data_IF_616955710800
#
_entry.id   IF_616955710800
#
_cell.length_a   1.000
_cell.length_b   1.000
_cell.length_c   1.000
_cell.angle_alpha   90.00
_cell.angle_beta   90.00
_cell.angle_gamma   90.00
#
_symmetry.space_group_name_H-M   'P 1'
#
loop_
_entity.id
_entity.type
_entity.pdbx_description
1 polymer ?
#
# COMPACT_ATOMS: atom_id res chain seq x y z
N UNK A 1 4.23 2.55 -64.62
CA UNK A 1 3.52 2.26 -63.48
C UNK A 1 4.29 1.19 -62.26
N UNK A 2 5.58 1.59 -62.12
CA UNK A 2 6.10 0.56 -61.48
C UNK A 2 7.20 1.93 -60.68
N UNK A 3 7.43 2.72 -60.56
CA UNK A 3 8.34 3.96 -59.65
C UNK A 3 8.09 3.94 -58.75
N UNK A 4 6.07 4.13 -58.66
CA UNK A 4 5.79 5.37 -57.88
C UNK A 4 5.60 4.47 -56.01
N UNK A 5 5.64 2.74 -56.43
CA UNK A 5 5.32 2.16 -55.29
C UNK A 5 6.57 1.75 -54.03
N UNK A 6 8.11 2.54 -54.21
CA UNK A 6 9.51 2.15 -54.07
C UNK A 6 9.68 3.42 -52.80
N UNK A 7 8.75 4.70 -53.14
CA UNK A 7 8.52 5.94 -52.09
C UNK A 7 7.75 5.66 -50.94
N UNK A 8 6.66 5.22 -50.96
CA UNK A 8 5.80 4.87 -49.98
C UNK A 8 6.16 4.13 -48.40
N UNK A 9 7.15 2.90 -48.68
CA UNK A 9 7.68 2.58 -47.78
C UNK A 9 8.70 3.24 -46.44
N UNK A 10 9.08 4.17 -46.99
CA UNK A 10 10.43 5.23 -46.26
C UNK A 10 9.59 5.64 -45.20
N UNK A 11 8.51 6.43 -45.51
CA UNK A 11 7.67 6.96 -45.12
C UNK A 11 6.43 6.48 -43.10
N UNK A 12 7.09 4.90 -43.53
CA UNK A 12 6.09 3.90 -42.38
C UNK A 12 7.06 3.75 -41.80
N UNK A 13 8.30 4.05 -42.39
CA UNK A 13 9.77 2.98 -41.33
C UNK A 13 9.83 4.28 -40.38
N UNK A 14 9.90 5.40 -40.55
CA UNK A 14 10.14 6.72 -39.36
C UNK A 14 9.18 7.37 -38.23
N UNK A 15 8.09 6.80 -38.17
CA UNK A 15 6.61 6.87 -37.08
C UNK A 15 6.99 6.29 -35.90
N UNK A 16 7.66 5.40 -36.30
CA UNK A 16 8.28 3.91 -35.08
C UNK A 16 9.37 4.49 -33.85
N UNK A 17 9.60 5.80 -33.75
CA UNK A 17 10.59 6.18 -33.31
C UNK A 17 9.57 7.02 -31.79
N UNK A 18 8.43 7.51 -31.96
CA UNK A 18 7.92 7.68 -30.32
C UNK A 18 8.17 7.10 -29.66
N UNK A 19 9.37 6.68 -29.31
CA UNK A 19 9.99 5.64 -28.00
C UNK A 19 9.29 6.92 -26.93
N UNK A 20 7.99 6.60 -25.92
CA UNK A 20 8.03 7.00 -25.04
C UNK A 20 8.96 6.63 -23.77
N UNK A 21 9.90 7.60 -23.82
CA UNK A 21 11.00 7.58 -22.76
C UNK A 21 10.18 8.17 -21.59
N UNK A 22 9.43 7.27 -20.66
CA UNK A 22 9.16 7.30 -19.67
C UNK A 22 10.39 7.43 -18.54
N UNK A 23 10.99 8.67 -18.49
CA UNK A 23 11.97 8.58 -17.17
C UNK A 23 11.40 8.52 -16.12
N UNK A 24 12.38 7.33 -15.20
CA UNK A 24 11.28 7.10 -14.24
C UNK A 24 11.23 8.41 -13.46
N UNK A 25 10.48 8.79 -13.05
CA UNK A 25 10.61 10.48 -11.89
C UNK A 25 11.23 9.50 -11.03
N UNK A 26 12.88 10.26 -10.60
CA UNK A 26 13.03 9.15 -9.07
C UNK A 26 12.79 10.56 -7.95
N UNK A 27 11.38 9.66 -7.64
CA UNK A 27 10.85 9.50 -6.54
C UNK A 27 12.02 9.33 -5.65
N UNK A 28 12.57 9.95 -4.93
CA UNK A 28 13.66 9.82 -3.48
C UNK A 28 13.19 8.68 -2.51
N UNK A 29 14.18 7.51 -2.68
CA UNK A 29 14.35 6.82 -2.06
C UNK A 29 14.89 5.86 -2.53
N UNK A 30 16.51 4.77 -2.06
CA UNK A 30 16.87 3.61 -2.50
C UNK A 30 16.30 2.54 -2.98
N UNK A 31 15.58 2.15 -2.09
CA UNK A 31 14.30 1.41 -1.69
C UNK A 31 12.98 1.43 -1.89
N UNK A 32 12.55 0.16 -3.05
CA UNK A 32 11.51 0.51 -3.78
C UNK A 32 10.15 -0.10 -2.56
N UNK A 33 10.00 -0.57 -1.54
CA UNK A 33 9.43 -1.12 -0.66
C UNK A 33 9.16 -0.60 0.52
N UNK A 34 8.26 -0.98 1.84
CA UNK A 34 8.71 -0.38 3.35
C UNK A 34 7.49 -1.62 3.66
N UNK A 35 7.95 -2.31 5.06
CA UNK A 35 7.63 -3.59 5.82
C UNK A 35 6.53 -2.60 6.63
N UNK A 36 5.38 -3.31 6.08
CA UNK A 36 3.81 -2.98 6.77
C UNK A 36 3.42 -4.17 8.03
N UNK A 37 3.49 -3.52 9.56
CA UNK A 37 3.24 -4.34 10.24
C UNK A 37 1.62 -4.13 10.83
N UNK A 38 0.63 -4.68 10.57
CA UNK A 38 -0.80 -4.78 10.67
C UNK A 38 -1.06 -5.30 11.81
N UNK A 39 -1.73 -4.52 13.25
CA UNK A 39 -2.16 -5.39 14.16
C UNK A 39 -3.40 -4.79 14.75
N UNK A 40 -4.01 -6.16 14.97
CA UNK A 40 -6.08 -5.94 15.19
C UNK A 40 -5.53 -6.31 17.45
N UNK A 41 -5.73 -5.39 17.88
CA UNK A 41 -5.50 -4.96 18.89
C UNK A 41 -7.07 -4.94 20.42
N UNK A 42 -8.04 -4.97 18.88
CA UNK A 42 -9.38 -4.57 19.86
C UNK A 42 -9.98 -5.69 20.25
N UNK A 43 -10.26 -5.97 21.09
CA UNK A 43 -11.23 -6.99 21.65
C UNK A 43 -12.92 -6.34 21.48
N UNK A 44 -13.71 -7.04 21.21
CA UNK A 44 -14.95 -6.74 20.69
C UNK A 44 -15.86 -7.00 21.75
N UNK A 45 -15.48 -7.81 22.62
CA UNK A 45 -15.80 -8.33 23.97
C UNK A 45 -16.30 -7.04 24.86
N UNK A 46 -15.07 -5.85 24.78
CA UNK A 46 -15.16 -4.74 25.59
C UNK A 46 -16.22 -3.26 25.23
N UNK A 47 -16.26 -3.38 23.18
CA UNK A 47 -17.47 -3.07 22.90
C UNK A 47 -19.06 -3.52 23.23
N UNK A 48 -19.19 -4.66 23.76
CA UNK A 48 -20.20 -5.25 24.34
C UNK A 48 -20.79 -6.18 23.57
N UNK A 49 -19.63 -6.43 22.29
CA UNK A 49 -20.03 -7.74 20.89
C UNK A 49 -19.89 -9.16 21.82
N UNK A 50 -20.87 -9.71 21.07
CA UNK A 50 -20.83 -10.94 21.79
C UNK A 50 -19.42 -12.43 21.43
N UNK A 51 -18.80 -11.55 20.04
CA UNK A 51 -17.75 -12.25 20.12
C UNK A 51 -16.45 -11.42 20.07
N UNK A 52 -15.15 -11.73 19.48
CA UNK A 52 -13.92 -11.28 19.43
C UNK A 52 -14.08 -10.19 17.76
N UNK A 53 -14.15 -9.16 17.61
CA UNK A 53 -14.14 -8.25 16.20
C UNK A 53 -13.65 -8.87 15.38
N UNK A 54 -14.32 -10.01 15.04
CA UNK A 54 -13.31 -10.14 13.62
C UNK A 54 -13.40 -8.70 12.23
N UNK A 55 -12.52 -8.48 11.56
CA UNK A 55 -12.27 -7.22 10.89
C UNK A 55 -11.91 -6.99 9.61
N UNK A 56 -12.30 -6.91 8.40
CA UNK A 56 -11.11 -6.49 7.23
C UNK A 56 -10.26 -5.61 6.79
N UNK A 57 -9.63 -5.87 6.69
CA UNK A 57 -8.40 -4.49 6.48
C UNK A 57 -7.95 -5.07 4.92
N UNK A 58 -8.91 -3.59 3.97
CA UNK A 58 -8.68 -2.92 2.82
C UNK A 58 -7.50 -2.01 2.86
N UNK A 59 -6.33 -2.53 1.61
CA UNK A 59 -5.44 -1.67 1.60
C UNK A 59 -5.77 -1.24 -0.24
N UNK A 60 -5.43 0.12 0.04
CA UNK A 60 -5.74 0.85 -1.48
C UNK A 60 -4.60 1.36 -1.82
N UNK A 61 -3.97 1.01 -3.43
CA UNK A 61 -2.95 1.52 -3.48
C UNK A 61 -3.06 2.58 -5.48
N UNK A 62 -2.28 3.72 -4.95
CA UNK A 62 -1.43 3.99 -6.33
C UNK A 62 -2.33 5.68 -6.50
N UNK A 63 -2.29 6.17 -7.48
CA UNK A 63 -2.97 7.01 -7.70
C UNK A 63 -4.48 7.27 -7.70
N UNK A 64 -4.96 5.83 -8.57
CA UNK A 64 -6.48 6.25 -8.56
C UNK A 64 -6.89 5.28 -7.02
N UNK A 65 -6.42 4.81 -6.49
CA UNK A 65 -6.27 3.76 -5.14
C UNK A 65 -7.26 2.63 -5.30
N UNK A 66 -6.72 1.83 -6.03
CA UNK A 66 -7.23 0.62 -5.87
C UNK A 66 -7.06 -0.56 -5.61
N UNK A 67 -7.88 -1.21 -4.91
CA UNK A 67 -7.64 -2.35 -3.63
C UNK A 67 -6.98 -2.84 -4.52
N UNK A 68 -5.99 -2.95 -3.99
CA UNK A 68 -4.94 -3.82 -3.78
C UNK A 68 -4.67 -5.33 -2.55
N UNK A 69 -4.95 -5.62 -1.61
CA UNK A 69 -5.48 -6.63 -0.87
C UNK A 69 -6.63 -6.30 0.33
N UNK A 70 -7.06 -7.48 0.31
CA UNK A 70 -7.55 -7.55 2.07
C UNK A 70 -7.25 -8.55 2.78
N UNK A 71 -7.34 -8.20 3.86
CA UNK A 71 -6.05 -8.87 5.25
C UNK A 71 -7.37 -9.09 6.32
N UNK A 72 -7.71 -10.42 6.65
CA UNK A 72 -8.89 -10.80 7.44
C UNK A 72 -7.95 -11.07 8.57
N UNK A 73 -8.39 -10.49 9.69
CA UNK A 73 -7.65 -9.55 10.83
C UNK A 73 -8.94 -10.25 12.22
N UNK A 74 -8.09 -11.05 12.84
CA UNK A 74 -8.91 -11.02 14.72
C UNK A 74 -8.63 -11.01 15.95
N UNK A 75 -8.83 -10.93 16.99
CA UNK A 75 -8.15 -9.89 17.89
C UNK A 75 -6.79 -10.83 18.61
N UNK A 76 -5.47 -10.16 18.50
CA UNK A 76 -4.67 -9.91 18.62
C UNK A 76 -3.72 -10.61 17.55
N UNK A 77 -4.22 -11.08 16.20
CA UNK A 77 -3.80 -11.28 14.85
C UNK A 77 -2.55 -10.08 14.40
N UNK A 78 -2.10 -10.40 13.66
CA UNK A 78 -1.16 -9.27 12.83
C UNK A 78 -0.76 -10.30 11.22
N UNK A 79 -0.59 -9.05 10.89
CA UNK A 79 -0.14 -8.89 9.20
C UNK A 79 1.27 -8.52 9.43
N UNK A 80 2.46 -8.92 8.83
CA UNK A 80 3.70 -8.45 8.27
C UNK A 80 3.75 -8.75 6.92
N UNK A 81 3.92 -7.50 5.93
CA UNK A 81 4.09 -7.55 4.75
C UNK A 81 5.43 -6.85 4.01
N UNK A 82 6.00 -7.02 2.81
CA UNK A 82 6.55 -5.85 2.39
C UNK A 82 5.56 -5.22 1.27
N UNK A 83 5.41 -3.78 0.99
CA UNK A 83 4.30 -3.11 0.03
C UNK A 83 5.07 -2.17 -0.44
N UNK A 84 4.94 -1.82 -1.78
CA UNK A 84 5.80 -1.07 -2.61
C UNK A 84 5.82 0.19 -1.95
N UNK A 85 6.50 1.37 -2.15
CA UNK A 85 6.51 2.77 -1.85
C UNK A 85 5.38 3.81 -2.59
N UNK A 86 4.56 5.01 -2.01
CA UNK A 86 3.74 5.23 -2.96
C UNK A 86 2.29 5.71 -2.30
N UNK A 87 1.16 6.44 -3.07
CA UNK A 87 -0.02 6.59 -1.96
C UNK A 87 -0.81 5.55 -1.86
N UNK A 88 -1.08 5.34 -0.66
CA UNK A 88 -1.60 4.00 0.37
C UNK A 88 -3.27 4.98 0.97
N UNK A 89 -4.38 3.97 1.28
CA UNK A 89 -5.59 4.27 1.53
C UNK A 89 -5.68 2.69 2.43
N UNK A 90 -6.07 3.07 3.80
CA UNK A 90 -6.34 2.02 4.53
C UNK A 90 -7.53 2.20 5.18
N UNK A 91 -8.59 0.92 5.10
CA UNK A 91 -9.74 1.31 5.72
C UNK A 91 -10.29 -0.05 5.96
N UNK A 92 -10.68 -0.42 7.66
CA UNK A 92 -10.83 -1.13 8.26
C UNK A 92 -12.54 -1.21 8.09
N UNK A 93 -12.80 -2.75 7.84
CA UNK A 93 -14.34 -2.89 7.80
C UNK A 93 -14.61 -3.84 8.70
N UNK A 94 -15.61 -3.81 9.99
CA UNK A 94 -16.30 -4.60 10.46
C UNK A 94 -17.29 -5.60 10.42
N UNK A 95 -16.95 -7.11 9.79
CA UNK A 95 -17.51 -7.82 10.10
C UNK A 95 -19.12 -7.84 10.71
N UNK A 96 -18.50 -7.67 11.75
CA UNK A 96 -19.94 -7.62 12.83
C UNK A 96 -21.14 -6.42 12.38
N UNK A 97 -20.61 -5.28 12.52
CA UNK A 97 -21.40 -4.10 12.00
C UNK A 97 -21.48 -4.23 10.83
N UNK A 98 -21.07 -4.45 9.66
CA UNK A 98 -21.25 -4.39 8.01
C UNK A 98 -21.01 -2.97 7.80
N UNK A 99 -20.01 -2.42 8.36
CA UNK A 99 -19.52 -0.64 7.71
C UNK A 99 -17.86 -0.53 8.41
N UNK A 100 -17.88 0.37 7.82
CA UNK A 100 -16.66 0.51 7.98
C UNK A 100 -16.15 1.62 9.04
N UNK A 101 -15.07 1.21 9.64
CA UNK A 101 -14.73 2.31 10.99
C UNK A 101 -14.29 3.63 10.56
N UNK A 102 -14.82 4.57 10.41
CA UNK A 102 -13.99 5.77 9.78
C UNK A 102 -13.41 6.28 10.67
N UNK A 103 -12.79 6.43 12.09
CA UNK A 103 -11.71 6.49 13.22
C UNK A 103 -10.76 5.17 12.51
N UNK A 104 -10.72 4.64 12.19
CA UNK A 104 -9.92 3.40 11.72
C UNK A 104 -9.04 3.53 9.97
N UNK A 105 -9.41 4.68 9.90
CA UNK A 105 -9.29 5.03 8.54
C UNK A 105 -7.85 5.64 7.98
N UNK A 106 -7.11 4.88 7.03
CA UNK A 106 -5.15 6.03 7.29
C UNK A 106 -5.44 6.56 5.70
N UNK A 107 -5.16 8.26 5.25
CA UNK A 107 -4.92 8.18 4.05
C UNK A 107 -6.13 9.06 3.37
N UNK A 108 -5.93 9.39 2.39
CA UNK A 108 -4.67 8.67 1.30
C UNK A 108 -3.71 9.45 1.49
N UNK A 109 -2.30 9.02 1.75
CA UNK A 109 -1.19 9.63 2.01
C UNK A 109 0.12 8.85 1.73
N UNK A 110 1.16 9.73 1.02
CA UNK A 110 2.49 8.95 0.51
C UNK A 110 3.44 8.03 1.56
N UNK A 111 3.91 6.87 1.82
CA UNK A 111 4.71 6.21 2.36
C UNK A 111 5.63 5.65 1.86
N UNK A 112 6.77 6.32 1.99
CA UNK A 112 8.22 6.01 1.38
C UNK A 112 8.40 4.84 1.92
N UNK A 113 9.66 4.60 1.08
CA UNK A 113 10.37 3.36 1.00
C UNK A 113 11.40 3.32 2.22
N UNK A 114 12.10 2.11 2.71
CA UNK A 114 12.83 1.70 3.64
C UNK A 114 12.38 2.21 4.86
N UNK A 115 11.13 2.03 4.73
CA UNK A 115 10.59 2.12 6.70
C UNK A 115 9.62 1.33 7.09
N UNK A 116 9.85 0.87 8.28
CA UNK A 116 8.82 -0.20 8.83
C UNK A 116 7.42 0.76 9.36
N UNK A 117 6.46 0.82 8.97
CA UNK A 117 5.13 1.30 9.24
C UNK A 117 4.03 0.18 9.97
N UNK A 118 3.89 0.94 11.18
CA UNK A 118 3.64 -0.42 12.10
C UNK A 118 1.66 0.83 12.26
N UNK A 119 0.56 -0.15 11.81
CA UNK A 119 -0.80 -0.13 11.46
C UNK A 119 -1.20 -0.68 12.83
N UNK A 120 -1.77 -0.09 14.02
CA UNK A 120 -2.37 -0.69 15.25
C UNK A 120 -3.56 0.01 15.66
N UNK A 121 -4.21 -1.13 15.51
CA UNK A 121 -5.53 -0.96 15.88
C UNK A 121 -5.83 -1.16 17.26
N UNK A 122 -6.48 -0.36 18.18
CA UNK A 122 -6.96 0.18 19.54
C UNK A 122 -7.52 0.86 20.19
N UNK A 123 -8.54 0.53 21.55
CA UNK A 123 -9.44 1.64 21.81
C UNK A 123 -8.42 2.66 22.64
N UNK A 124 -9.33 3.92 22.22
CA UNK A 124 -8.64 5.01 22.83
C UNK A 124 -10.14 5.57 23.59
N UNK A 125 -10.37 5.38 24.86
CA UNK A 125 -11.68 6.33 25.16
C UNK A 125 -12.65 5.84 24.71
N UNK A 126 -12.73 4.42 24.40
CA UNK A 126 -13.89 3.60 24.17
C UNK A 126 -14.13 3.53 22.72
N UNK A 127 -13.56 4.25 21.56
CA UNK A 127 -13.35 4.86 20.46
C UNK A 127 -12.21 4.02 19.57
N UNK A 128 -12.56 2.90 18.35
CA UNK A 128 -11.96 2.24 17.99
C UNK A 128 -10.86 3.13 17.01
N UNK A 129 -9.53 3.31 17.51
CA UNK A 129 -8.62 3.86 16.50
C UNK A 129 -7.46 3.16 15.98
N UNK A 130 -6.52 3.72 14.88
CA UNK A 130 -5.45 3.31 14.15
C UNK A 130 -4.28 3.84 14.50
N UNK A 131 -3.65 3.33 15.31
CA UNK A 131 -2.42 4.39 15.59
C UNK A 131 -1.10 3.68 14.48
N UNK A 132 -0.63 5.42 13.51
CA UNK A 132 0.23 4.76 12.15
C UNK A 132 1.69 5.48 13.00
N UNK A 133 2.64 4.25 13.29
CA UNK A 133 3.96 4.43 13.79
C UNK A 133 5.01 3.99 12.81
N UNK A 134 5.64 5.44 12.59
CA UNK A 134 6.50 4.76 11.05
C UNK A 134 8.18 4.79 11.84
N UNK A 135 8.94 3.79 11.47
CA UNK A 135 10.35 3.72 11.86
C UNK A 135 11.15 3.54 11.06
N UNK A 136 12.27 4.28 11.07
CA UNK A 136 13.39 4.17 9.97
C UNK A 136 14.35 2.54 10.21
N UNK A 137 13.86 1.64 8.83
CA UNK A 137 14.40 0.34 8.72
C UNK A 137 16.04 0.57 9.08
N UNK A 138 16.53 0.33 10.24
CA UNK A 138 18.20 0.51 10.26
C UNK A 138 18.90 -0.22 9.06
N UNK A 139 20.10 0.75 8.56
CA UNK A 139 20.92 0.27 7.48
C UNK A 139 21.54 -1.57 7.35
N UNK A 140 20.96 -2.11 6.65
CA UNK A 140 21.88 -3.74 6.62
C UNK A 140 23.20 -2.82 6.70
N UNK A 141 24.27 -3.99 7.34
CA UNK A 141 25.57 -3.80 7.78
C UNK A 141 25.92 -4.35 5.51
N UNK A 142 26.67 -3.53 5.17
CA UNK A 142 26.79 -3.62 4.24
C UNK A 142 28.19 -4.95 4.29
N UNK A 143 27.83 -5.84 3.52
CA UNK A 143 28.64 -6.60 3.71
C UNK A 143 29.43 -6.80 2.35
N UNK A 144 30.78 -6.60 3.17
CA UNK A 144 31.74 -5.64 2.24
C UNK A 144 32.90 -7.11 1.57
N UNK A 145 32.20 -6.97 0.38
CA UNK A 145 32.99 -8.10 -0.72
C UNK A 145 34.22 -7.69 -0.29
N UNK A 146 35.19 -8.96 -0.01
CA UNK A 146 36.40 -8.94 -0.40
C UNK A 146 36.78 -9.19 -1.17
#
# INVERSE_FOLDING_TARGET
MKTMFRLLSIVVFLSLLVGFSYSPVEAGGKCPTFIAHITHGIDGTKLGLTQELPVVVEVYFGPNLKLLDKIDLKYKESFTGELPRGTYLIKVFSVELQQYVETMTVGPTEIPGCKKVIFQARLVDNTPVINVIIRDLAPKPVESAQ
#
